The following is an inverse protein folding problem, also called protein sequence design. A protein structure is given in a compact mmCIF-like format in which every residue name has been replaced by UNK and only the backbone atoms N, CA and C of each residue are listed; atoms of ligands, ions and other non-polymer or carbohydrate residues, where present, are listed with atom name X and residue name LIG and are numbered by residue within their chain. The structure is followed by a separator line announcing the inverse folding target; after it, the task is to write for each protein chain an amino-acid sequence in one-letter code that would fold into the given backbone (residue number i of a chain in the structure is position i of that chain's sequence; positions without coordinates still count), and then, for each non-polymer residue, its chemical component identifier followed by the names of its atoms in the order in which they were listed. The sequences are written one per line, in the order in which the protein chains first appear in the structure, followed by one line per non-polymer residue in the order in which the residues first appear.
data_IF_381427847323
#
_entry.id   IF_381427847323
#
_cell.length_a   1.000
_cell.length_b   1.000
_cell.length_c   1.000
_cell.angle_alpha   90.00
_cell.angle_beta   90.00
_cell.angle_gamma   90.00
#
_symmetry.space_group_name_H-M   'P 1'
#
loop_
_entity.id
_entity.type
_entity.pdbx_description
1 polymer ?
#
# COMPACT_ATOMS: atom_id res chain seq x y z
N UNK A 1 19.65 -20.94 -0.93
CA UNK A 1 17.78 -21.25 -1.07
C UNK A 1 17.52 -19.87 -1.63
N UNK A 2 16.32 -19.31 -2.32
CA UNK A 2 16.33 -17.81 -2.82
C UNK A 2 14.85 -17.51 -2.97
N UNK A 3 14.60 -16.78 -1.67
CA UNK A 3 13.34 -16.21 -1.28
C UNK A 3 12.80 -15.13 -1.44
N UNK A 4 11.65 -14.83 -2.77
CA UNK A 4 11.45 -13.66 -3.28
C UNK A 4 9.83 -13.46 -2.94
N UNK A 5 10.17 -11.64 -2.46
CA UNK A 5 9.27 -11.22 -1.73
C UNK A 5 8.38 -9.89 -2.21
N UNK A 6 7.19 -10.22 -2.82
CA UNK A 6 6.57 -9.13 -3.54
C UNK A 6 5.61 -8.62 -2.73
N UNK A 7 4.94 -7.53 -3.01
CA UNK A 7 3.66 -7.02 -2.43
C UNK A 7 2.46 -7.49 -2.32
N UNK A 8 2.31 -7.79 -3.50
CA UNK A 8 0.98 -8.70 -4.18
C UNK A 8 1.46 -10.12 -5.35
N UNK A 9 -0.14 -10.42 -5.02
CA UNK A 9 -0.20 -11.85 -5.87
C UNK A 9 0.40 -12.36 -7.35
N UNK A 10 -0.36 -11.00 -7.91
CA UNK A 10 -0.41 -11.20 -9.32
C UNK A 10 1.08 -11.02 -9.77
N UNK A 11 2.05 -10.06 -9.37
CA UNK A 11 3.40 -10.35 -9.94
C UNK A 11 3.93 -11.74 -9.09
N UNK A 12 3.95 -12.13 -8.07
CA UNK A 12 4.39 -13.09 -7.31
C UNK A 12 4.05 -14.15 -8.52
N UNK A 13 2.48 -14.47 -8.69
CA UNK A 13 2.46 -15.47 -10.17
C UNK A 13 2.61 -15.38 -11.17
N UNK A 14 3.47 -14.25 -11.44
CA UNK A 14 3.63 -14.00 -12.87
C UNK A 14 5.53 -14.24 -12.81
N UNK A 15 6.06 -13.78 -11.67
CA UNK A 15 7.63 -14.39 -11.48
C UNK A 15 7.68 -16.03 -11.48
N UNK A 16 7.13 -16.32 -10.45
CA UNK A 16 7.12 -17.88 -10.68
C UNK A 16 7.24 -18.62 -11.96
N UNK A 17 6.40 -17.82 -12.91
CA UNK A 17 6.72 -18.88 -13.74
C UNK A 17 7.76 -19.15 -14.80
N UNK A 18 8.62 -18.21 -14.10
CA UNK A 18 10.23 -17.34 -14.90
C UNK A 18 11.47 -17.62 -13.72
N UNK A 19 11.01 -17.17 -12.93
CA UNK A 19 12.01 -17.15 -11.80
C UNK A 19 11.98 -18.40 -10.77
N UNK A 20 13.13 -19.13 -10.34
CA UNK A 20 12.93 -20.40 -9.76
C UNK A 20 13.26 -19.77 -7.96
N UNK A 21 12.87 -19.90 -7.42
CA UNK A 21 12.58 -19.87 -5.84
C UNK A 21 11.73 -20.24 -5.26
N UNK A 22 11.13 -19.68 -3.81
CA UNK A 22 10.17 -19.80 -2.91
C UNK A 22 9.34 -18.31 -3.07
N UNK A 23 8.53 -18.10 -3.25
CA UNK A 23 7.77 -16.95 -3.74
C UNK A 23 6.93 -16.38 -2.43
N UNK A 24 6.71 -15.08 -1.62
CA UNK A 24 6.13 -14.90 -1.06
C UNK A 24 5.17 -13.83 -0.98
N UNK A 25 4.28 -13.63 -0.81
CA UNK A 25 3.29 -12.54 -1.23
C UNK A 25 3.23 -12.02 0.35
N UNK A 26 3.40 -10.71 0.87
CA UNK A 26 3.96 -9.51 2.01
C UNK A 26 3.13 -8.76 1.75
N UNK A 27 1.52 -8.45 2.14
CA UNK A 27 0.62 -7.73 2.00
C UNK A 27 -0.03 -6.99 3.07
N UNK A 28 0.27 -5.41 3.50
CA UNK A 28 -0.03 -5.57 4.79
C UNK A 28 -0.86 -3.66 4.12
N UNK A 29 -2.02 -3.18 4.99
CA UNK A 29 -1.68 -1.60 4.71
C UNK A 29 -0.73 -0.53 5.66
N UNK A 30 0.48 -0.52 5.55
CA UNK A 30 1.06 -0.15 6.19
C UNK A 30 0.36 1.72 6.11
N UNK A 31 0.19 2.15 5.20
CA UNK A 31 -0.47 3.37 4.78
C UNK A 31 -1.65 3.53 5.81
N UNK A 32 -2.40 2.61 6.43
CA UNK A 32 -3.58 2.77 7.30
C UNK A 32 -3.43 2.55 8.78
N UNK A 33 -4.29 2.63 9.74
CA UNK A 33 -4.08 2.48 10.84
C UNK A 33 -3.20 3.20 11.62
N UNK A 34 -3.05 2.72 13.24
CA UNK A 34 -1.40 2.79 13.92
C UNK A 34 -0.56 1.94 13.54
N UNK A 35 0.50 2.33 13.93
CA UNK A 35 1.98 1.15 13.42
C UNK A 35 2.70 1.88 14.40
N UNK A 36 2.74 0.99 15.86
CA UNK A 36 2.77 0.83 17.11
C UNK A 36 4.58 0.98 17.44
N UNK A 37 5.03 1.64 17.72
CA UNK A 37 6.33 1.45 17.98
C UNK A 37 6.58 0.04 18.13
N UNK A 38 8.14 -0.52 18.12
CA UNK A 38 9.44 -1.13 18.40
C UNK A 38 9.09 -1.49 19.95
N UNK A 39 9.34 -2.44 20.48
CA UNK A 39 9.12 -4.16 20.13
C UNK A 39 7.62 -4.56 19.17
N UNK A 40 8.12 -5.43 18.25
CA UNK A 40 6.95 -5.67 17.42
C UNK A 40 5.97 -7.12 18.34
N UNK A 41 5.56 -6.85 19.40
CA UNK A 41 4.71 -7.65 20.06
C UNK A 41 3.27 -8.05 19.56
N UNK A 42 2.35 -9.52 19.92
CA UNK A 42 1.50 -9.51 19.71
C UNK A 42 0.33 -8.23 19.58
N UNK A 43 1.03 -6.93 20.48
CA UNK A 43 -0.38 -5.91 20.32
C UNK A 43 0.19 -5.35 18.94
N UNK A 44 1.53 -5.38 18.32
CA UNK A 44 1.40 -4.63 16.53
C UNK A 44 0.55 -5.85 15.55
N UNK A 45 0.42 -7.05 16.06
CA UNK A 45 -0.23 -7.90 14.95
C UNK A 45 -1.58 -7.47 15.56
N UNK A 46 -2.40 -7.60 17.15
CA UNK A 46 -4.05 -7.53 16.81
C UNK A 46 -3.84 -5.89 15.97
N UNK A 47 -3.47 -4.95 16.21
CA UNK A 47 -3.37 -3.48 16.11
C UNK A 47 -3.60 -3.51 14.12
N UNK A 48 -2.79 -4.23 13.30
CA UNK A 48 -2.49 -4.23 12.36
C UNK A 48 -3.72 -5.70 11.39
N UNK A 49 -4.15 -6.55 12.35
CA UNK A 49 -5.01 -7.38 11.96
C UNK A 49 -6.30 -6.95 12.31
N UNK A 50 -6.54 -5.73 12.96
CA UNK A 50 -7.70 -4.84 13.12
C UNK A 50 -8.17 -4.25 12.06
N UNK A 51 -6.85 -3.59 11.40
CA UNK A 51 -6.82 -2.52 10.34
C UNK A 51 -7.33 -3.36 8.67
N UNK A 52 -6.87 -4.28 8.62
CA UNK A 52 -7.04 -5.13 7.45
C UNK A 52 -8.66 -5.99 7.68
N UNK A 53 -8.47 -6.16 8.72
CA UNK A 53 -10.17 -7.13 8.90
C UNK A 53 -11.21 -6.07 8.78
N UNK A 54 -11.30 -4.89 8.50
CA UNK A 54 -12.15 -4.16 7.66
C UNK A 54 -12.39 -3.89 6.25
N UNK A 55 -11.56 -4.67 5.72
CA UNK A 55 -11.73 -5.28 3.95
C UNK A 55 -12.12 -6.12 3.71
N UNK A 56 -13.24 -6.76 5.07
CA UNK A 56 -14.13 -8.45 4.76
C UNK A 56 -13.22 -9.43 4.92
N UNK A 57 -12.09 -9.83 6.00
CA UNK A 57 -11.22 -10.58 6.38
C UNK A 57 -11.45 -10.50 7.85
N UNK A 58 -11.20 -11.51 8.73
CA UNK A 58 -11.15 -12.25 9.94
C UNK A 58 -9.94 -11.43 10.89
N UNK A 59 -9.99 -11.00 11.29
CA UNK A 59 -9.07 -10.56 12.45
C UNK A 59 -7.98 -11.55 13.09
N UNK A 60 -8.31 -12.62 13.26
CA UNK A 60 -7.74 -14.01 13.49
C UNK A 60 -6.59 -14.41 12.09
N UNK A 61 -7.53 -14.52 10.94
CA UNK A 61 -7.32 -15.24 9.98
C UNK A 61 -5.88 -14.08 9.53
N UNK A 62 -6.21 -12.84 9.57
CA UNK A 62 -4.92 -11.57 9.07
C UNK A 62 -4.04 -11.81 10.10
N UNK A 63 -4.39 -11.93 11.71
CA UNK A 63 -3.37 -11.73 12.49
C UNK A 63 -1.72 -13.42 12.25
N UNK A 64 -2.57 -14.48 11.69
CA UNK A 64 -1.91 -15.57 11.65
C UNK A 64 -1.10 -15.14 10.35
N UNK A 65 -1.65 -14.06 9.19
CA UNK A 65 -1.02 -14.40 7.88
C UNK A 65 0.42 -13.29 8.05
N UNK A 66 -0.24 -12.02 8.67
CA UNK A 66 1.13 -10.92 8.84
C UNK A 66 1.67 -12.18 10.17
N UNK A 67 2.02 -12.71 10.97
CA UNK A 67 3.01 -13.39 11.46
C UNK A 67 3.99 -14.18 10.68
N UNK A 68 2.93 -15.25 10.04
CA UNK A 68 3.88 -16.14 8.77
C UNK A 68 4.54 -15.46 7.99
N UNK A 69 4.42 -14.33 7.56
CA UNK A 69 4.99 -13.41 6.08
C UNK A 69 6.62 -13.00 7.10
N UNK A 70 5.64 -12.68 8.43
CA UNK A 70 7.73 -11.95 8.76
C UNK A 70 8.55 -13.46 9.29
N UNK A 71 7.59 -14.46 10.03
CA UNK A 71 8.52 -15.58 9.88
C UNK A 71 9.51 -16.12 8.77
N UNK A 72 8.66 -15.93 7.84
CA UNK A 72 9.17 -16.41 6.69
C UNK A 72 10.12 -15.87 6.15
N UNK A 73 10.50 -14.58 6.02
CA UNK A 73 11.51 -13.61 6.30
C UNK A 73 12.58 -14.00 6.78
N UNK A 74 12.24 -14.15 8.74
CA UNK A 74 13.51 -14.14 9.33
C UNK A 74 13.83 -15.92 9.01
N UNK A 75 13.35 -16.71 9.01
CA UNK A 75 13.75 -18.22 8.42
C UNK A 75 14.96 -18.18 7.22
N UNK A 76 14.09 -17.42 6.46
CA UNK A 76 15.03 -17.10 4.96
C UNK A 76 16.34 -16.56 5.56
N UNK A 77 16.63 -15.42 6.56
CA UNK A 77 17.73 -14.77 6.28
C UNK A 77 18.50 -15.71 7.53
N UNK A 78 18.34 -16.39 8.72
CA UNK A 78 18.80 -17.44 9.56
C UNK A 78 19.30 -18.73 8.80
N UNK A 79 18.54 -18.85 7.33
CA UNK A 79 19.00 -19.85 6.75
C UNK A 79 20.28 -19.22 5.14
N UNK A 80 20.67 -18.30 5.87
CA UNK A 80 21.41 -17.88 4.60
C UNK A 80 20.73 -17.82 3.49
N UNK A 81 19.65 -17.36 3.05
CA UNK A 81 19.12 -17.48 1.62
C UNK A 81 19.38 -16.24 1.33
N UNK A 82 19.33 -16.15 -0.27
CA UNK A 82 19.56 -15.05 -1.07
C UNK A 82 17.90 -14.67 -1.13
N UNK A 83 17.36 -13.16 -0.23
CA UNK A 83 16.37 -12.65 -0.04
C UNK A 83 16.44 -11.69 -1.62
N UNK A 84 15.38 -11.78 -2.68
CA UNK A 84 15.03 -10.73 -3.40
C UNK A 84 13.62 -9.91 -3.40
N UNK A 85 14.01 -8.79 -3.43
CA UNK A 85 12.44 -7.71 -3.16
C UNK A 85 11.83 -7.30 -4.49
N UNK A 86 10.74 -7.23 -4.73
CA UNK A 86 10.11 -7.23 -5.33
C UNK A 86 9.26 -5.89 -5.53
N UNK A 87 9.65 -4.49 -5.61
CA UNK A 87 8.90 -3.61 -4.96
C UNK A 87 8.35 -2.81 -5.97
N UNK A 88 7.11 -2.12 -6.48
CA UNK A 88 7.20 -0.81 -6.86
C UNK A 88 6.73 0.11 -6.93
N UNK A 89 6.92 1.70 -7.07
CA UNK A 89 7.45 2.67 -6.88
C UNK A 89 6.21 3.44 -5.94
N UNK A 90 4.90 2.73 -5.74
CA UNK A 90 3.81 3.05 -5.13
C UNK A 90 4.21 3.54 -3.23
N UNK A 91 3.40 4.31 -2.70
CA UNK A 91 2.92 4.30 -1.79
C UNK A 91 3.29 2.79 -0.62
N UNK A 92 2.34 1.95 -1.37
CA UNK A 92 2.24 0.77 -0.76
C UNK A 92 3.43 -0.06 -0.47
N UNK A 93 4.05 -0.07 -1.60
CA UNK A 93 5.04 -1.04 -2.07
C UNK A 93 6.38 -0.07 -0.79
N UNK A 94 6.56 0.91 -1.10
CA UNK A 94 7.37 1.61 -0.62
C UNK A 94 7.39 1.67 1.51
N UNK A 95 6.04 1.63 1.72
CA UNK A 95 5.77 1.19 3.22
C UNK A 95 6.36 -0.13 3.25
N UNK A 96 5.76 -1.11 2.57
CA UNK A 96 6.43 -2.54 2.59
C UNK A 96 7.78 -2.49 2.87
N UNK A 97 8.67 -2.19 1.58
CA UNK A 97 9.79 -2.10 1.84
C UNK A 97 10.82 -1.64 3.00
N UNK A 98 10.44 -0.48 3.21
CA UNK A 98 10.96 -0.17 4.49
C UNK A 98 10.73 -0.33 5.76
N UNK A 99 9.63 -0.85 5.99
CA UNK A 99 8.82 -1.83 6.73
C UNK A 99 10.13 -3.00 6.74
N UNK A 100 10.34 -3.98 6.10
CA UNK A 100 10.97 -5.42 5.70
C UNK A 100 12.33 -4.68 6.39
N UNK A 101 12.86 -3.80 5.94
CA UNK A 101 14.32 -3.39 5.62
C UNK A 101 14.77 -2.95 6.81
N UNK A 102 13.63 -1.87 7.79
CA UNK A 102 13.90 -1.45 8.85
C UNK A 102 13.79 -1.81 9.97
N UNK A 103 12.88 -3.19 9.88
CA UNK A 103 12.28 -3.94 10.92
C UNK A 103 12.62 -5.59 11.21
N UNK A 104 13.03 -5.82 10.22
CA UNK A 104 12.76 -7.86 9.77
C UNK A 104 14.08 -7.54 9.21
N UNK A 105 14.78 -7.20 8.31
CA UNK A 105 16.46 -7.23 8.01
C UNK A 105 17.27 -7.07 9.23
N UNK A 106 18.15 -7.60 9.37
CA UNK A 106 18.94 -7.48 9.67
C UNK A 106 20.38 -7.75 8.72
N UNK A 107 21.04 -6.83 8.29
CA UNK A 107 21.96 -6.19 7.04
C UNK A 107 23.51 -6.89 6.91
N UNK A 108 23.68 -7.76 8.24
CA UNK A 108 24.57 -8.57 8.57
C UNK A 108 25.34 -9.75 7.53
N UNK A 109 25.82 -9.78 6.87
CA UNK A 109 26.13 -11.60 5.96
C UNK A 109 24.69 -11.62 5.35
N UNK A 110 24.03 -10.98 5.08
CA UNK A 110 22.98 -11.51 4.00
C UNK A 110 23.07 -10.98 2.76
N UNK A 111 22.48 -12.09 1.40
CA UNK A 111 22.64 -11.37 0.31
C UNK A 111 21.21 -10.97 -0.08
N UNK A 112 21.01 -9.69 -0.13
CA UNK A 112 19.81 -8.67 -0.32
C UNK A 112 19.85 -7.99 -1.98
N UNK A 113 18.97 -8.75 -2.60
CA UNK A 113 19.11 -7.60 -3.79
C UNK A 113 17.38 -7.40 -4.04
N UNK A 114 17.45 -5.89 -4.30
CA UNK A 114 16.21 -5.23 -5.36
C UNK A 114 15.99 -5.63 -6.78
N UNK A 115 14.69 -6.16 -7.34
CA UNK A 115 14.43 -5.85 -8.77
C UNK A 115 13.77 -4.59 -9.06
N UNK A 116 14.82 -3.88 -9.61
CA UNK A 116 13.75 -1.92 -10.27
C UNK A 116 12.83 -2.40 -11.16
N UNK A 117 11.56 -1.27 -10.61
CA UNK A 117 10.49 -1.42 -11.46
C UNK A 117 10.56 0.15 -12.39
N UNK A 118 10.72 -0.19 -13.48
CA UNK A 118 11.16 1.22 -14.17
C UNK A 118 9.59 1.89 -14.38
N UNK A 119 9.87 2.96 -14.33
CA UNK A 119 8.18 4.00 -14.65
C UNK A 119 7.90 2.99 -16.46
N UNK A 120 8.48 3.10 -17.19
CA UNK A 120 7.90 3.04 -18.74
C UNK A 120 9.12 1.83 -18.63
N UNK A 121 8.69 0.93 -20.31
CA UNK A 121 9.82 0.43 -20.93
C UNK A 121 8.76 0.59 -22.83
N UNK A 122 9.60 0.23 -23.59
CA UNK A 122 9.40 -0.24 -24.85
C UNK A 122 8.23 -1.23 -24.93
N UNK A 123 6.70 -0.52 -25.53
CA UNK A 123 5.42 -1.51 -25.54
C UNK A 123 4.67 -0.73 -23.80
N UNK A 124 5.48 -0.04 -23.11
CA UNK A 124 5.06 0.45 -21.73
C UNK A 124 4.80 1.20 -21.48
N UNK A 125 3.91 2.51 -21.65
CA UNK A 125 4.67 4.01 -21.82
C UNK A 125 4.41 4.17 -20.41
N UNK A 126 3.45 3.70 -19.37
CA UNK A 126 3.48 4.05 -17.68
C UNK A 126 3.32 1.87 -17.38
N UNK A 127 4.04 2.09 -16.51
CA UNK A 127 4.07 0.81 -15.31
C UNK A 127 3.80 1.32 -14.17
N UNK A 128 2.52 0.84 -13.43
CA UNK A 128 2.03 0.85 -12.29
C UNK A 128 2.92 0.30 -11.53
N UNK A 129 3.16 -1.32 -12.17
CA UNK A 129 3.37 -2.20 -11.10
C UNK A 129 4.08 -3.51 -11.83
N UNK A 130 5.04 -4.08 -11.58
CA UNK A 130 5.00 -5.09 -12.03
C UNK A 130 3.98 -6.53 -12.35
N UNK A 131 3.06 -5.87 -11.85
CA UNK A 131 1.61 -7.08 -12.62
C UNK A 131 0.86 -6.88 -14.28
N UNK A 132 1.33 -5.97 -14.66
CA UNK A 132 0.55 -5.09 -15.93
C UNK A 132 2.15 -5.98 -16.80
N UNK A 133 3.09 -6.54 -16.29
CA UNK A 133 4.23 -6.75 -17.66
C UNK A 133 4.25 -8.26 -17.77
N UNK A 134 4.52 -9.02 -18.38
CA UNK A 134 4.86 -10.01 -19.15
C UNK A 134 5.80 -10.43 -18.44
N UNK A 135 5.80 -11.99 -18.55
CA UNK A 135 7.02 -13.45 -17.95
C UNK A 135 8.28 -12.99 -18.38
N UNK A 136 8.07 -12.35 -20.02
CA UNK A 136 9.80 -12.15 -20.54
C UNK A 136 10.54 -10.82 -20.08
N UNK A 137 9.64 -9.95 -19.72
CA UNK A 137 9.59 -8.50 -19.24
C UNK A 137 10.01 -8.98 -17.49
N UNK A 138 9.51 -9.65 -16.54
CA UNK A 138 9.71 -9.98 -15.57
C UNK A 138 10.90 -10.77 -15.41
N UNK A 139 11.49 -11.61 -16.23
CA UNK A 139 13.20 -11.88 -16.35
C UNK A 139 13.93 -11.07 -16.29
N UNK A 140 13.49 -10.24 -17.35
CA UNK A 140 14.87 -9.20 -17.82
C UNK A 140 15.31 -8.48 -16.83
N UNK A 141 13.86 -8.34 -16.33
CA UNK A 141 14.10 -7.40 -14.79
C UNK A 141 14.99 -7.89 -13.53
N UNK A 142 14.24 -9.17 -13.74
CA UNK A 142 15.63 -10.35 -12.65
C UNK A 142 16.20 -10.13 -12.71
N UNK A 143 17.09 -9.84 -13.93
CA UNK A 143 18.28 -9.96 -14.44
C UNK A 143 19.15 -8.91 -14.40
N UNK A 144 18.40 -7.43 -14.00
CA UNK A 144 18.71 -6.55 -13.86
C UNK A 144 18.66 -6.01 -12.21
N UNK A 145 18.18 -7.16 -11.25
CA UNK A 145 18.24 -6.80 -9.61
C UNK A 145 20.00 -6.17 -9.37
N UNK A 146 19.98 -5.33 -8.07
CA UNK A 146 20.77 -4.49 -7.69
C UNK A 146 20.90 -5.01 -6.10
N UNK A 147 22.24 -5.35 -6.15
CA UNK A 147 22.56 -5.90 -4.85
C UNK A 147 22.48 -4.21 -3.92
N UNK A 148 21.55 -4.48 -2.56
CA UNK A 148 21.80 -3.25 -1.76
C UNK A 148 22.48 -3.54 -0.49
N UNK A 149 23.95 -2.67 -0.71
CA UNK A 149 24.95 -3.09 0.03
C UNK A 149 24.73 -2.61 0.91
N UNK A 150 24.52 -3.65 2.55
CA UNK A 150 25.80 -3.54 4.08
C UNK A 150 24.53 -2.10 4.83
N UNK A 151 25.75 -1.89 5.51
CA UNK A 151 25.11 -1.22 7.00
C UNK A 151 24.40 0.23 6.68
N UNK A 152 25.10 1.10 5.68
CA UNK A 152 24.65 2.13 5.17
C UNK A 152 22.91 2.37 4.92
N UNK A 153 22.83 1.02 3.82
CA UNK A 153 20.83 1.01 3.18
C UNK A 153 20.41 0.66 5.01
N UNK A 154 20.98 0.28 5.56
CA UNK A 154 20.24 -0.03 7.05
C UNK A 154 20.09 0.68 7.83
N UNK A 155 21.29 2.26 7.83
CA UNK A 155 20.73 3.24 8.58
C UNK A 155 19.69 4.34 7.87
N UNK A 156 20.01 4.41 6.60
CA UNK A 156 18.60 4.70 5.41
C UNK A 156 17.36 4.07 5.86
N UNK A 157 17.08 3.03 5.48
CA UNK A 157 16.08 2.46 5.47
C UNK A 157 15.41 2.82 6.83
N UNK A 158 15.96 2.65 8.29
CA UNK A 158 15.42 3.21 9.68
C UNK A 158 15.09 4.43 9.84
N UNK A 159 15.67 5.12 8.85
CA UNK A 159 15.72 6.23 8.91
C UNK A 159 13.89 7.12 8.25
N UNK A 160 14.65 6.21 6.93
CA UNK A 160 13.10 6.48 5.69
C UNK A 160 11.83 5.68 6.82
N UNK A 161 11.95 4.70 7.09
CA UNK A 161 10.65 4.04 8.34
C UNK A 161 10.39 4.75 9.10
N UNK A 162 10.73 5.45 9.90
CA UNK A 162 10.82 6.09 11.08
C UNK A 162 10.16 7.50 10.56
N UNK A 163 10.49 8.36 9.58
CA UNK A 163 9.44 9.57 8.97
C UNK A 163 8.10 8.78 7.94
N UNK A 164 8.41 7.48 7.79
CA UNK A 164 7.10 7.62 7.14
C UNK A 164 5.98 6.69 8.26
N UNK A 165 6.23 5.99 9.37
CA UNK A 165 5.85 5.35 10.08
C UNK A 165 5.30 6.36 11.24
N UNK A 166 6.55 7.89 11.16
CA UNK A 166 5.74 9.30 12.14
C UNK A 166 4.35 9.38 11.69
N UNK A 167 4.06 10.34 12.75
CA UNK A 167 3.02 11.40 11.97
C UNK A 167 2.92 12.56 11.58
N UNK A 168 3.93 12.93 11.79
CA UNK A 168 4.31 14.59 11.48
C UNK A 168 4.16 15.02 9.79
N UNK A 169 3.38 15.09 9.13
CA UNK A 169 2.99 16.07 7.82
C UNK A 169 3.87 16.73 7.84
N UNK A 170 4.59 17.18 8.12
CA UNK A 170 6.04 19.00 8.40
C UNK A 170 7.08 17.47 7.46
N UNK A 171 7.65 16.63 8.48
CA UNK A 171 8.54 15.59 8.65
C UNK A 171 8.73 14.56 7.11
N UNK A 172 7.11 14.26 6.74
CA UNK A 172 6.21 13.92 5.34
C UNK A 172 7.01 14.43 4.29
N UNK A 173 6.37 15.78 4.74
CA UNK A 173 6.88 16.95 3.01
C UNK A 173 8.12 17.28 3.23
N UNK A 174 8.98 17.37 4.26
CA UNK A 174 10.28 17.65 4.09
C UNK A 174 11.03 16.20 3.69
N UNK A 175 10.45 15.58 3.17
CA UNK A 175 11.43 14.30 3.69
C UNK A 175 12.74 14.40 2.16
N UNK A 176 14.03 13.69 3.00
CA UNK A 176 15.06 13.90 2.10
C UNK A 176 15.03 13.40 0.66
N UNK A 177 15.36 13.73 -0.65
CA UNK A 177 16.24 12.98 -1.60
C UNK A 177 17.23 11.26 -0.59
N UNK A 178 16.88 10.37 -1.28
CA UNK A 178 17.46 8.68 -0.90
C UNK A 178 18.23 8.94 -2.27
N UNK A 179 19.12 8.42 -1.99
CA UNK A 179 19.65 8.14 -3.92
C UNK A 179 19.64 6.41 -4.15
N UNK A 180 20.10 5.66 -2.99
CA UNK A 180 19.48 4.62 -2.80
C UNK A 180 18.43 4.46 -3.28
N UNK A 181 17.22 4.95 -2.42
CA UNK A 181 15.56 4.84 -2.39
C UNK A 181 15.07 6.19 -3.51
N UNK A 182 15.10 6.08 -4.56
CA UNK A 182 14.49 7.20 -5.35
C UNK A 182 13.25 7.85 -5.20
N UNK A 183 12.02 6.64 -4.82
CA UNK A 183 10.79 7.06 -4.74
C UNK A 183 10.49 7.15 -2.98
N UNK A 184 11.09 7.02 -2.27
CA UNK A 184 11.21 7.05 -0.54
C UNK A 184 10.77 8.94 -0.40
N UNK A 185 11.02 9.86 -1.63
CA UNK A 185 10.75 11.49 -1.07
C UNK A 185 8.89 11.17 -1.33
N UNK A 186 8.66 10.47 -3.25
CA UNK A 186 7.08 10.50 -3.51
C UNK A 186 6.18 9.95 -2.61
N UNK A 187 7.01 8.59 -2.29
CA UNK A 187 6.14 8.16 -1.45
C UNK A 187 5.81 8.90 -0.03
N UNK A 188 6.69 9.83 0.76
CA UNK A 188 6.20 10.43 1.88
C UNK A 188 5.87 11.76 1.78
N UNK A 189 5.88 12.35 0.34
CA UNK A 189 4.83 13.39 0.35
C UNK A 189 3.56 12.89 -0.12
N UNK A 190 3.16 11.63 -0.74
CA UNK A 190 2.13 10.84 -1.26
C UNK A 190 1.41 10.61 -0.02
N UNK A 191 2.14 10.11 1.09
CA UNK A 191 1.91 9.80 2.89
C UNK A 191 1.43 11.09 3.15
N UNK A 192 1.90 12.45 3.26
CA UNK A 192 1.53 13.42 3.70
C UNK A 192 -0.25 13.93 2.81
N UNK A 193 -0.22 13.67 1.67
CA UNK A 193 -1.23 13.93 0.83
C UNK A 193 -2.97 12.91 1.30
N UNK A 194 -1.92 11.76 1.98
CA UNK A 194 -3.20 10.81 2.65
C UNK A 194 -3.40 11.19 3.96
N UNK A 195 -2.94 12.00 4.64
CA UNK A 195 -3.77 12.51 6.17
C UNK A 195 -4.62 13.60 5.52
N UNK A 196 -6.18 13.92 6.89
CA UNK A 196 -6.88 14.99 6.31
C UNK A 196 -6.47 16.37 6.40
N UNK A 197 -7.38 16.85 5.06
CA UNK A 197 -6.80 18.21 4.87
C UNK A 197 -7.32 18.92 6.02
N UNK A 198 -6.87 20.18 6.41
CA UNK A 198 -7.33 20.74 7.74
C UNK A 198 -7.85 21.35 7.30
N UNK A 199 -8.88 21.64 6.32
CA UNK A 199 -10.11 22.34 5.89
C UNK A 199 -11.49 21.31 6.10
N UNK A 200 -11.35 20.85 5.12
CA UNK A 200 -12.35 19.44 4.48
C UNK A 200 -12.14 18.52 5.50
N UNK A 201 -11.13 18.06 5.92
CA UNK A 201 -10.88 17.13 6.46
C UNK A 201 -10.89 15.64 5.55
N UNK A 202 -10.93 15.97 4.21
CA UNK A 202 -10.56 14.66 3.20
C UNK A 202 -8.85 14.56 2.98
N UNK A 203 -8.75 13.07 2.54
CA UNK A 203 -7.41 13.08 1.99
C UNK A 203 -7.76 13.16 0.75
N UNK A 204 -6.71 13.20 -0.27
CA UNK A 204 -6.58 13.26 -1.25
C UNK A 204 -7.43 12.84 -2.68
N UNK A 205 -7.27 10.65 -1.52
CA UNK A 205 -8.31 10.15 -2.34
C UNK A 205 -9.27 10.20 -2.58
N UNK A 206 -9.84 10.64 -1.03
CA UNK A 206 -11.74 10.91 -0.61
C UNK A 206 -11.75 12.12 -1.19
N UNK A 207 -11.36 13.39 -1.47
CA UNK A 207 -10.92 14.20 -2.52
C UNK A 207 -11.59 14.00 -3.89
N UNK A 208 -10.19 12.83 -4.71
CA UNK A 208 -10.48 12.78 -5.98
C UNK A 208 -11.90 12.09 -5.91
N UNK A 209 -12.57 10.80 -5.32
CA UNK A 209 -13.24 10.46 -5.00
C UNK A 209 -14.45 11.57 -5.31
N UNK A 210 -14.85 11.99 -4.43
CA UNK A 210 -16.01 13.50 -4.72
C UNK A 210 -15.83 13.96 -6.38
N UNK A 211 -14.97 14.35 -6.52
CA UNK A 211 -14.57 15.27 -7.78
C UNK A 211 -14.61 14.69 -8.76
N UNK A 212 -14.57 13.20 -8.83
CA UNK A 212 -14.86 12.03 -9.98
C UNK A 212 -16.38 12.08 -10.01
N UNK A 213 -17.54 11.83 -8.93
CA UNK A 213 -18.70 11.37 -8.65
C UNK A 213 -19.24 12.74 -9.64
N UNK A 214 -18.82 14.24 -9.35
CA UNK A 214 -18.95 15.65 -9.71
C UNK A 214 -19.21 15.26 -11.30
N UNK A 215 -17.97 15.16 -11.94
CA UNK A 215 -17.79 14.97 -13.38
C UNK A 215 -18.77 14.23 -13.77
N UNK A 216 -19.52 13.68 -13.23
CA UNK A 216 -20.33 12.17 -13.78
C UNK A 216 -20.25 10.90 -13.54
N UNK A 217 -18.95 10.56 -13.18
CA UNK A 217 -18.63 9.27 -12.80
C UNK A 217 -18.88 8.39 -12.07
N UNK A 218 -20.58 7.48 -11.62
CA UNK A 218 -20.92 6.83 -11.02
C UNK A 218 -20.12 5.57 -10.73
N UNK A 219 -20.40 5.12 -11.45
CA UNK A 219 -19.82 3.34 -11.66
C UNK A 219 -18.49 3.18 -10.87
N UNK A 220 -18.83 2.36 -9.63
CA UNK A 220 -17.63 2.14 -8.60
C UNK A 220 -16.36 1.48 -9.49
N UNK A 221 -16.58 0.43 -10.37
CA UNK A 221 -15.56 0.46 -11.59
C UNK A 221 -14.56 1.75 -12.07
N UNK A 222 -15.68 2.27 -12.72
CA UNK A 222 -14.87 3.55 -13.79
C UNK A 222 -14.43 4.36 -12.11
N UNK A 223 -14.87 4.60 -11.08
CA UNK A 223 -14.40 5.26 -10.08
C UNK A 223 -12.91 5.09 -9.59
N UNK A 224 -12.75 3.56 -9.79
CA UNK A 224 -11.56 3.27 -9.08
C UNK A 224 -10.74 3.56 -10.16
N UNK A 225 -10.96 3.44 -11.46
CA UNK A 225 -10.18 3.49 -13.13
C UNK A 225 -9.47 4.79 -12.79
N UNK A 226 -10.78 5.70 -12.95
CA UNK A 226 -10.61 7.10 -12.90
C UNK A 226 -9.71 7.51 -11.93
N UNK A 227 -9.59 7.43 -10.51
CA UNK A 227 -9.07 7.27 -9.31
C UNK A 227 -7.69 6.79 -9.39
N UNK A 228 -7.46 5.50 -9.99
CA UNK A 228 -6.26 5.52 -10.17
C UNK A 228 -5.42 5.91 -11.09
N UNK A 229 -6.21 6.79 -12.43
CA UNK A 229 -5.67 7.33 -13.68
C UNK A 229 -5.18 8.83 -12.48
N UNK A 230 -5.54 9.31 -12.20
CA UNK A 230 -5.22 10.41 -10.71
C UNK A 230 -3.73 10.51 -10.28
N UNK A 231 -3.64 9.21 -9.58
CA UNK A 231 -2.45 8.90 -9.01
C UNK A 231 -1.20 8.96 -9.86
N UNK A 232 0.33 9.68 -9.52
CA UNK A 232 1.30 9.40 -10.00
C UNK A 232 1.75 8.12 -10.01
N UNK A 233 1.67 7.43 -8.86
CA UNK A 233 1.89 5.89 -8.64
C UNK A 233 0.91 5.35 -7.69
N UNK A 234 -0.52 4.60 -8.61
CA UNK A 234 -1.71 4.00 -7.76
C UNK A 234 -1.26 3.44 -6.97
N UNK A 235 -1.54 3.43 -5.65
CA UNK A 235 -0.90 2.91 -4.28
C UNK A 235 -2.25 1.76 -3.44
N UNK A 236 -3.01 1.58 -4.30
CA UNK A 236 -4.75 0.98 -3.43
C UNK A 236 -4.72 -0.02 -4.87
N UNK A 237 -5.41 -0.93 -4.24
CA UNK A 237 -6.25 -2.45 -4.75
C UNK A 237 -7.81 -1.44 -4.79
N UNK A 238 -8.59 -2.51 -5.19
CA UNK A 238 -9.93 -1.86 -5.78
C UNK A 238 -10.80 -2.16 -4.09
N UNK A 239 -10.18 -3.40 -3.84
CA UNK A 239 -10.98 -3.54 -1.89
C UNK A 239 -10.63 -3.04 -1.32
N UNK A 240 -9.34 -1.87 -0.92
CA UNK A 240 -9.16 -0.41 -0.34
C UNK A 240 -9.74 0.42 -1.04
N UNK A 241 -10.14 0.95 -1.90
CA UNK A 241 -10.66 1.51 -2.82
C UNK A 241 -12.25 1.81 -2.58
N UNK A 242 -13.27 0.31 -2.25
CA UNK A 242 -14.06 0.31 -1.89
C UNK A 242 -14.47 0.76 -0.78
N UNK A 243 -13.51 -0.24 0.33
CA UNK A 243 -13.81 0.47 1.36
C UNK A 243 -13.64 2.03 2.00
N UNK A 244 -13.05 2.94 0.92
CA UNK A 244 -12.93 4.03 1.24
C UNK A 244 -14.47 4.58 1.00
N UNK A 245 -15.20 4.53 -0.48
CA UNK A 245 -16.38 4.37 -0.71
C UNK A 245 -17.22 3.98 0.45
N UNK A 246 -17.34 3.40 1.29
CA UNK A 246 -18.33 3.04 1.83
C UNK A 246 -18.31 3.81 3.16
N UNK A 247 -16.99 3.79 3.60
CA UNK A 247 -16.39 5.09 4.71
C UNK A 247 -16.99 6.16 4.17
N UNK A 248 -17.12 6.94 2.78
CA UNK A 248 -17.92 7.99 2.73
C UNK A 248 -19.26 7.96 2.37
N UNK A 249 -19.96 6.93 1.79
CA UNK A 249 -21.19 6.29 2.16
C UNK A 249 -21.54 6.37 3.65
N UNK A 250 -21.29 5.76 4.36
CA UNK A 250 -21.52 5.39 5.76
C UNK A 250 -21.85 6.54 7.17
N UNK A 251 -22.76 6.11 7.65
CA UNK A 251 -23.27 6.54 9.13
C UNK A 251 -24.38 8.14 8.79
N UNK A 252 -25.02 8.85 9.75
CA UNK A 252 -26.53 9.57 9.87
C UNK A 252 -25.47 10.59 8.91
N UNK A 253 -24.89 11.02 8.36
CA UNK A 253 -24.03 12.18 7.72
C UNK A 253 -22.75 11.98 6.28
N UNK A 254 -23.58 10.93 5.27
CA UNK A 254 -22.77 10.56 4.48
C UNK A 254 -22.53 11.62 3.41
N UNK A 255 -20.90 11.61 2.50
CA UNK A 255 -20.63 12.22 1.37
C UNK A 255 -21.35 11.53 0.27
N UNK A 256 -21.37 10.33 0.56
CA UNK A 256 -21.91 9.68 -1.16
C UNK A 256 -23.31 9.24 -0.56
N UNK A 257 -23.82 9.12 -1.25
CA UNK A 257 -24.94 7.71 -1.66
C UNK A 257 -24.80 6.97 -2.57
N UNK A 258 -24.96 5.62 -2.13
CA UNK A 258 -24.78 4.33 -3.07
C UNK A 258 -25.98 4.00 -3.51
N UNK A 259 -26.67 3.18 -4.10
CA UNK A 259 -28.04 3.61 -5.07
C UNK A 259 -27.28 2.15 -6.13
N UNK A 260 -27.95 0.67 -5.46
CA UNK A 260 -27.42 -0.44 -6.66
C UNK A 260 -25.74 0.08 -7.09
N UNK A 261 -25.62 -0.21 -8.51
CA UNK A 261 -24.68 0.24 -9.15
C UNK A 261 -23.99 1.48 -9.05
N UNK A 262 -24.95 2.86 -8.81
CA UNK A 262 -24.70 4.29 -9.03
C UNK A 262 -24.39 4.67 -7.70
N UNK A 263 -22.96 5.53 -7.55
CA UNK A 263 -22.83 6.32 -6.68
C UNK A 263 -22.78 8.06 -6.79
N UNK A 264 -23.49 8.66 -5.75
CA UNK A 264 -23.44 10.09 -5.97
C UNK A 264 -23.13 11.08 -4.89
N UNK A 265 -22.68 11.96 -4.87
CA UNK A 265 -22.24 13.13 -3.98
C UNK A 265 -23.58 13.43 -3.77
N UNK A 266 -23.84 13.35 -1.90
CA UNK A 266 -24.87 14.25 -1.24
C UNK A 266 -24.37 15.69 -1.18
N UNK A 267 -25.23 16.39 -0.60
CA UNK A 267 -25.18 17.71 -0.60
C UNK A 267 -24.14 18.33 0.44
N UNK A 268 -24.42 17.23 1.20
CA UNK A 268 -23.42 17.83 2.44
C UNK A 268 -21.67 17.33 1.54
N UNK A 269 -21.30 16.26 1.05
CA UNK A 269 -20.03 15.78 0.23
C UNK A 269 -19.58 17.07 -0.56
N UNK A 270 -20.87 17.67 -1.10
CA UNK A 270 -20.80 19.02 -1.96
C UNK A 270 -19.96 19.78 -1.11
N UNK A 271 -20.82 20.34 -0.68
CA UNK A 271 -20.32 21.37 0.65
C UNK A 271 -18.61 21.17 1.38
N UNK A 272 -18.52 19.55 1.52
CA UNK A 272 -17.39 19.32 1.83
C UNK A 272 -15.95 19.41 1.13
N UNK A 273 -16.31 19.22 -0.25
CA UNK A 273 -15.44 19.73 -1.36
C UNK A 273 -14.97 20.66 -1.52
N UNK A 274 -15.75 22.07 -1.16
CA UNK A 274 -15.44 23.36 -1.13
C UNK A 274 -15.34 23.96 0.29
N UNK A 275 -15.28 22.63 1.15
CA UNK A 275 -14.54 23.37 2.54
C UNK A 275 -15.56 24.22 3.44
N UNK A 276 -16.96 24.26 2.91
CA UNK A 276 -18.29 24.68 3.64
C UNK A 276 -18.41 24.13 5.17
N UNK A 277 -18.03 22.57 4.83
CA UNK A 277 -18.24 21.79 6.20
C UNK A 277 -17.02 20.90 6.15
N UNK A 278 -16.27 20.18 7.23
CA UNK A 278 -15.16 19.52 7.63
C UNK A 278 -15.55 17.73 7.78
N UNK A 279 -15.16 16.90 6.76
CA UNK A 279 -15.11 15.65 7.10
C UNK A 279 -14.71 15.59 8.43
N UNK A 280 -15.29 14.44 9.38
CA UNK A 280 -14.60 13.84 9.99
C UNK A 280 -15.30 12.02 10.34
N UNK A 281 -14.08 11.35 9.86
CA UNK A 281 -14.37 9.56 9.70
C UNK A 281 -15.20 9.29 10.88
N UNK A 282 -16.41 8.97 10.51
CA UNK A 282 -17.18 8.47 11.91
C UNK A 282 -16.80 6.24 11.65
N UNK A 283 -16.62 5.82 12.68
CA UNK A 283 -15.84 4.64 12.79
C UNK A 283 -16.54 3.86 12.48
N UNK A 284 -16.42 3.00 11.17
CA UNK A 284 -17.78 2.01 10.90
C UNK A 284 -16.90 0.90 12.16
N UNK A 285 -18.32 0.43 13.03
CA UNK A 285 -18.19 -0.94 13.75
C UNK A 285 -17.98 -1.72 12.43
N UNK A 286 -17.12 -3.24 12.66
CA UNK A 286 -17.35 -4.17 11.96
C UNK A 286 -18.79 -4.81 11.93
N UNK A 287 -19.54 -4.17 11.24
CA UNK A 287 -21.07 -4.80 10.76
C UNK A 287 -21.22 -4.98 9.54
N UNK A 288 -20.20 -5.78 8.82
CA UNK A 288 -20.70 -5.95 7.27
C UNK A 288 -20.98 -7.40 7.52
N UNK A 289 -22.20 -8.22 8.00
CA UNK A 289 -22.47 -9.43 7.66
C UNK A 289 -22.17 -9.91 6.09
N UNK A 290 -21.65 -10.88 6.43
CA UNK A 290 -21.48 -11.97 5.14
C UNK A 290 -22.99 -11.91 4.19
N UNK A 291 -22.79 -11.13 2.96
CA UNK A 291 -23.59 -11.59 2.18
C UNK A 291 -22.59 -12.47 0.91
N UNK A 292 -23.14 -13.32 0.47
CA UNK A 292 -23.05 -14.24 -0.35
C UNK A 292 -22.94 -13.77 -1.73
N UNK A 293 -21.89 -13.30 -2.55
CA UNK A 293 -21.27 -13.71 -3.82
C UNK A 293 -20.34 -14.34 -3.97
N UNK A 294 -21.38 -15.94 -3.79
CA UNK A 294 -20.22 -17.34 -4.62
C UNK A 294 -21.45 -17.08 -6.07
N UNK A 295 -20.81 -16.97 -7.21
CA UNK A 295 -20.83 -17.88 -8.42
C UNK A 295 -19.44 -17.55 -9.15
#
# INVERSE_FOLDING_TARGET
MILHVHSGDHAANLASQVVEGTHLVYSELLHEGPLPLPPFTDQWYRARASVIAKQGYTEKGVDKKLRSQDEAIVEALDNHEHVVLWFDNCLYDQMILFFILANIMQFEDHQIDLVPCPESLPGYPRISGFGELDTNTIKALYNQKSHLPGDAIAVNAKSNWKTLAGNSIEDLENAPHDPVFPYFKKAAERLAQHHPDSFTGLNKLEKNILLNVLDGCSNPIQLFKRASDNEEFPFFGDGYFFHVIEKLAFGTNPLLVRRNDVITATLRGLRTLWGWETWIPTTMAANLGANNHTE
#
